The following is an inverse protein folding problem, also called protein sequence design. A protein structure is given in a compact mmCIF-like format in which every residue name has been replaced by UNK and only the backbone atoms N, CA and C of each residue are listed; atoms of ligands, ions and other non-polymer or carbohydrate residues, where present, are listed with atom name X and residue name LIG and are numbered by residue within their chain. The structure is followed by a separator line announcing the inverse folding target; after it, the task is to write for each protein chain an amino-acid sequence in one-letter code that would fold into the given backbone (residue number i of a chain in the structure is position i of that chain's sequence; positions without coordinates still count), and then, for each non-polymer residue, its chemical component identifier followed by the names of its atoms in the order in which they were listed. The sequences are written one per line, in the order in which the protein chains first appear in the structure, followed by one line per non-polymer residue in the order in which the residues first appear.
data_IF_046556374763
#
_entry.id   IF_046556374763
#
_cell.length_a   1.000
_cell.length_b   1.000
_cell.length_c   1.000
_cell.angle_alpha   90.00
_cell.angle_beta   90.00
_cell.angle_gamma   90.00
#
_symmetry.space_group_name_H-M   'P 1'
#
loop_
_entity.id
_entity.type
_entity.pdbx_description
1 polymer ?
#
# COMPACT_ATOMS: atom_id res chain seq x y z
N UNK A 1 -21.21 -11.82 -1.90
CA UNK A 1 -19.58 -11.75 -2.01
C UNK A 1 -19.19 -12.68 -1.43
N UNK A 2 -18.52 -14.23 -2.26
CA UNK A 2 -17.85 -15.13 -2.04
C UNK A 2 -16.58 -15.22 -0.94
N UNK A 3 -16.96 -15.73 0.02
CA UNK A 3 -16.12 -16.08 0.81
C UNK A 3 -14.68 -16.77 0.30
N UNK A 4 -13.42 -15.92 0.27
CA UNK A 4 -12.22 -16.80 0.03
C UNK A 4 -12.04 -17.59 1.19
N UNK A 5 -12.14 -18.80 0.85
CA UNK A 5 -11.87 -19.88 1.76
C UNK A 5 -10.52 -20.32 1.42
N UNK A 6 -9.53 -19.81 2.39
CA UNK A 6 -8.01 -20.42 2.06
C UNK A 6 -7.87 -22.19 2.59
N UNK A 7 -7.21 -23.07 2.13
CA UNK A 7 -7.05 -24.11 2.80
C UNK A 7 -6.08 -23.84 3.94
N UNK A 8 -5.91 -25.40 5.05
CA UNK A 8 -5.31 -25.12 6.03
C UNK A 8 -3.58 -24.43 5.69
N UNK A 9 -3.20 -23.96 6.69
CA UNK A 9 -2.01 -23.79 6.31
C UNK A 9 -1.45 -22.38 7.17
N UNK A 10 -0.05 -21.79 6.98
CA UNK A 10 0.59 -20.48 7.48
C UNK A 10 0.85 -19.70 5.69
N UNK A 11 0.33 -18.66 5.93
CA UNK A 11 0.20 -17.48 4.92
C UNK A 11 0.91 -16.23 5.51
N UNK A 12 1.85 -15.60 4.34
CA UNK A 12 1.91 -14.33 4.50
C UNK A 12 0.70 -12.93 4.45
N UNK A 13 1.15 -11.91 4.80
CA UNK A 13 0.68 -10.59 4.23
C UNK A 13 0.79 -10.41 2.79
N UNK A 14 1.38 -11.19 1.80
CA UNK A 14 1.84 -10.58 0.92
C UNK A 14 1.05 -11.61 -0.59
N UNK A 15 0.94 -10.87 -1.43
CA UNK A 15 -0.06 -11.19 -2.63
C UNK A 15 0.51 -10.84 -3.92
N UNK A 16 0.77 -12.17 -5.04
CA UNK A 16 1.37 -12.00 -6.11
C UNK A 16 0.87 -11.21 -7.18
N UNK A 17 1.58 -10.56 -7.75
CA UNK A 17 0.88 -9.26 -8.48
C UNK A 17 1.41 -9.81 -9.86
N UNK A 18 0.58 -10.00 -10.70
CA UNK A 18 0.44 -10.43 -12.28
C UNK A 18 0.68 -9.18 -13.21
N UNK A 19 1.74 -9.09 -13.95
CA UNK A 19 1.87 -8.22 -15.18
C UNK A 19 1.36 -8.09 -15.94
N UNK A 20 0.89 -7.43 -16.89
CA UNK A 20 0.43 -7.45 -18.42
C UNK A 20 2.03 -8.15 -19.54
N UNK A 21 1.67 -9.03 -20.13
CA UNK A 21 2.43 -10.04 -21.07
C UNK A 21 2.90 -8.65 -22.35
N UNK A 22 2.22 -8.38 -22.55
CA UNK A 22 2.56 -6.63 -23.36
C UNK A 22 3.46 -5.41 -22.87
N UNK A 23 4.35 -4.79 -23.79
CA UNK A 23 5.15 -3.81 -23.33
C UNK A 23 4.30 -2.61 -23.68
N UNK A 24 4.41 -2.25 -23.00
CA UNK A 24 3.80 -0.75 -22.67
C UNK A 24 4.84 0.77 -22.71
N UNK A 25 4.22 1.54 -23.76
CA UNK A 25 4.61 2.47 -23.96
C UNK A 25 5.32 3.81 -22.77
N UNK A 26 6.61 4.21 -22.65
CA UNK A 26 7.21 4.94 -21.71
C UNK A 26 7.98 5.61 -22.16
N UNK A 27 8.21 6.69 -21.55
CA UNK A 27 9.28 8.39 -21.87
C UNK A 27 10.64 7.77 -20.78
N UNK A 28 12.14 7.86 -21.29
CA UNK A 28 13.28 7.71 -20.94
C UNK A 28 14.26 8.22 -21.60
N UNK A 29 15.07 8.90 -20.11
CA UNK A 29 16.30 9.83 -20.35
C UNK A 29 17.01 9.31 -19.51
N UNK A 30 18.22 9.61 -19.75
CA UNK A 30 19.53 9.13 -18.99
C UNK A 30 19.13 9.87 -17.70
N UNK A 31 19.94 9.43 -16.73
CA UNK A 31 20.06 9.92 -15.36
C UNK A 31 20.92 11.01 -15.38
N UNK A 32 22.00 10.69 -15.86
CA UNK A 32 23.09 11.93 -15.98
C UNK A 32 22.20 13.08 -16.07
N UNK A 33 21.18 13.24 -17.25
CA UNK A 33 20.65 14.47 -17.96
C UNK A 33 19.59 15.01 -16.92
N UNK A 34 19.05 14.24 -15.92
CA UNK A 34 18.30 14.45 -15.08
C UNK A 34 18.16 14.06 -13.20
N UNK A 35 19.50 15.20 -12.43
CA UNK A 35 19.92 14.26 -11.57
C UNK A 35 18.83 14.46 -10.46
N UNK A 36 18.14 15.67 -10.44
CA UNK A 36 16.93 16.32 -9.66
C UNK A 36 15.93 16.01 -9.82
N UNK A 37 15.03 14.48 -9.12
CA UNK A 37 13.49 14.88 -9.58
C UNK A 37 12.94 15.76 -9.04
N UNK A 38 13.25 16.60 -8.28
CA UNK A 38 11.75 17.06 -7.35
C UNK A 38 11.51 18.53 -8.18
N UNK A 39 12.35 18.73 -8.86
CA UNK A 39 12.17 20.38 -9.87
C UNK A 39 11.36 19.72 -11.02
N UNK A 40 11.41 18.19 -11.74
CA UNK A 40 10.85 17.49 -12.79
C UNK A 40 9.47 17.35 -12.13
N UNK A 41 9.10 17.13 -10.72
CA UNK A 41 7.75 16.27 -10.26
C UNK A 41 7.40 17.92 -9.46
N UNK A 42 7.98 18.95 -9.02
CA UNK A 42 7.01 20.11 -9.02
C UNK A 42 6.35 20.92 -10.56
N UNK A 43 7.19 20.59 -11.19
CA UNK A 43 6.75 21.27 -13.07
C UNK A 43 4.99 20.22 -12.87
N UNK A 44 5.69 19.00 -12.92
CA UNK A 44 4.04 18.13 -13.21
C UNK A 44 3.07 18.22 -12.21
N UNK A 45 3.54 19.12 -10.87
CA UNK A 45 2.08 19.05 -10.49
C UNK A 45 1.71 20.06 -10.46
N UNK A 46 2.64 21.17 -10.92
CA UNK A 46 2.24 22.56 -11.29
C UNK A 46 1.48 22.63 -12.24
N UNK A 47 1.19 21.95 -13.26
CA UNK A 47 0.72 22.00 -14.70
C UNK A 47 -0.22 20.95 -14.18
N UNK A 48 -0.22 20.60 -13.64
CA UNK A 48 -1.23 19.23 -12.93
C UNK A 48 -1.63 18.60 -13.98
N UNK A 49 -0.54 18.04 -14.65
CA UNK A 49 -0.10 16.77 -15.58
C UNK A 49 -0.17 15.17 -14.99
N UNK A 50 -0.82 14.68 -15.61
CA UNK A 50 -0.86 12.87 -14.87
C UNK A 50 0.21 12.33 -15.69
N UNK A 51 1.72 12.47 -14.97
CA UNK A 51 2.47 12.25 -15.47
C UNK A 51 3.28 11.48 -13.87
N UNK A 52 3.82 10.37 -13.99
CA UNK A 52 5.07 9.62 -12.52
C UNK A 52 6.19 9.42 -13.50
N UNK A 53 7.19 10.01 -12.43
CA UNK A 53 8.58 9.86 -12.76
C UNK A 53 9.25 8.84 -11.96
N UNK A 54 10.20 7.94 -11.97
CA UNK A 54 10.88 7.46 -11.55
C UNK A 54 12.36 7.13 -11.88
N UNK A 55 13.37 6.99 -10.69
CA UNK A 55 14.42 7.12 -11.77
C UNK A 55 15.05 5.36 -10.80
N UNK A 56 15.80 5.01 -12.02
CA UNK A 56 16.57 3.54 -11.39
C UNK A 56 17.44 3.28 -12.48
N UNK A 57 18.65 3.20 -11.36
CA UNK A 57 20.24 2.67 -12.30
C UNK A 57 20.35 4.13 -12.57
N UNK A 58 20.65 4.09 -14.50
CA UNK A 58 21.55 5.16 -15.48
C UNK A 58 20.40 5.89 -15.75
N UNK A 59 19.39 5.77 -15.48
CA UNK A 59 17.88 6.13 -16.38
C UNK A 59 16.39 6.61 -15.43
N UNK A 60 15.96 7.66 -16.03
CA UNK A 60 14.53 7.48 -15.33
C UNK A 60 13.42 7.89 -16.52
N UNK A 61 12.55 7.01 -15.59
CA UNK A 61 11.21 6.52 -16.19
C UNK A 61 10.42 7.57 -16.12
N UNK A 62 9.66 8.26 -17.46
CA UNK A 62 8.46 8.86 -17.24
C UNK A 62 6.94 7.90 -17.62
N UNK A 63 6.09 8.29 -16.87
CA UNK A 63 4.94 7.56 -17.50
C UNK A 63 4.09 8.04 -16.76
N UNK A 64 2.42 7.52 -17.41
CA UNK A 64 1.04 8.43 -17.23
C UNK A 64 0.13 9.09 -18.28
N UNK A 65 -0.47 9.46 -18.07
CA UNK A 65 -1.62 9.63 -19.46
C UNK A 65 -1.02 11.01 -20.28
N UNK A 66 -0.47 11.88 -19.73
CA UNK A 66 0.32 13.28 -20.19
C UNK A 66 1.83 13.09 -20.45
N UNK A 67 2.36 11.73 -20.29
CA UNK A 67 3.42 11.47 -20.05
C UNK A 67 4.23 11.93 -21.55
N UNK A 68 3.94 11.26 -22.48
CA UNK A 68 4.38 11.98 -23.79
C UNK A 68 4.20 13.06 -24.00
N UNK A 69 3.06 13.81 -24.02
CA UNK A 69 3.34 15.34 -24.35
C UNK A 69 4.15 16.28 -23.64
N UNK A 70 3.94 16.00 -21.77
CA UNK A 70 4.64 16.14 -21.22
C UNK A 70 6.12 16.33 -21.30
N UNK A 71 6.42 15.55 -21.41
CA UNK A 71 8.20 14.81 -21.28
C UNK A 71 8.46 15.12 -22.76
N UNK A 72 8.39 14.86 -24.02
CA UNK A 72 8.98 14.98 -25.18
C UNK A 72 9.64 16.37 -24.95
N UNK A 73 9.33 17.40 -24.65
CA UNK A 73 9.65 18.52 -24.21
C UNK A 73 11.17 19.12 -23.59
N UNK A 74 11.45 18.02 -22.84
CA UNK A 74 11.99 17.91 -21.41
C UNK A 74 13.46 16.75 -22.10
N UNK A 75 13.50 16.58 -23.70
CA UNK A 75 14.19 15.06 -24.16
C UNK A 75 14.11 14.12 -23.75
N UNK A 76 13.11 13.59 -22.60
CA UNK A 76 13.17 12.02 -23.08
C UNK A 76 12.50 11.38 -24.21
N UNK A 77 12.75 10.29 -24.63
CA UNK A 77 12.63 9.39 -25.58
C UNK A 77 11.31 8.36 -25.35
N UNK A 78 10.55 8.03 -26.33
CA UNK A 78 9.50 7.45 -26.07
C UNK A 78 10.26 5.61 -26.19
N UNK A 79 9.84 4.69 -25.30
CA UNK A 79 10.57 3.29 -25.59
C UNK A 79 9.34 2.37 -25.23
N UNK A 80 9.58 1.10 -25.80
CA UNK A 80 8.86 0.01 -25.86
C UNK A 80 9.30 -1.01 -24.70
N UNK A 81 9.10 -0.99 -23.57
CA UNK A 81 9.78 -2.05 -22.43
C UNK A 81 8.48 -3.08 -21.92
N UNK A 82 8.89 -4.24 -21.42
CA UNK A 82 8.42 -4.89 -20.72
C UNK A 82 8.52 -4.67 -19.27
N UNK A 83 7.33 -4.77 -18.42
CA UNK A 83 7.51 -4.39 -16.93
C UNK A 83 8.27 -5.23 -16.13
N UNK A 84 8.07 -6.79 -16.36
CA UNK A 84 8.85 -7.78 -16.24
C UNK A 84 10.72 -7.90 -16.36
N UNK A 85 11.10 -6.50 -17.54
CA UNK A 85 12.41 -6.79 -17.67
C UNK A 85 12.92 -5.67 -16.34
N UNK A 86 12.05 -4.82 -15.97
CA UNK A 86 12.25 -3.97 -14.84
C UNK A 86 12.19 -4.35 -13.34
N UNK A 87 12.19 -5.11 -12.85
CA UNK A 87 11.09 -5.25 -11.64
C UNK A 87 10.75 -3.97 -10.81
N UNK A 88 11.54 -3.53 -10.52
CA UNK A 88 12.20 -2.22 -9.81
C UNK A 88 10.85 -0.60 -10.46
N UNK A 89 10.99 -0.68 -11.70
CA UNK A 89 9.87 0.33 -12.48
C UNK A 89 8.66 -0.57 -12.05
N UNK A 90 8.60 -1.84 -12.51
CA UNK A 90 7.03 -2.63 -12.15
C UNK A 90 6.43 -2.44 -10.78
N UNK A 91 7.36 -2.41 -9.90
CA UNK A 91 6.95 -2.41 -8.25
C UNK A 91 6.45 -0.99 -8.22
N UNK A 92 6.74 0.22 -8.65
CA UNK A 92 6.48 1.61 -8.58
C UNK A 92 4.69 1.79 -9.44
N UNK A 93 5.17 1.14 -10.77
CA UNK A 93 3.66 1.72 -11.83
C UNK A 93 2.39 0.62 -10.99
N UNK A 94 2.93 -0.26 -10.44
CA UNK A 94 1.48 -1.13 -10.05
C UNK A 94 1.15 -0.49 -8.49
N UNK A 95 2.39 0.33 -7.88
CA UNK A 95 2.11 0.83 -6.60
C UNK A 95 1.35 2.21 -6.70
N UNK A 96 1.79 3.11 -8.05
CA UNK A 96 1.12 4.12 -8.59
C UNK A 96 -0.45 3.66 -9.12
N UNK A 97 -0.52 2.70 -9.89
CA UNK A 97 -2.00 2.05 -10.39
C UNK A 97 -2.95 2.03 -9.67
N UNK A 98 -2.90 0.86 -8.70
CA UNK A 98 -3.60 0.36 -7.02
C UNK A 98 -4.00 1.69 -6.19
N UNK A 99 -2.86 2.62 -6.19
CA UNK A 99 -3.22 3.87 -5.53
C UNK A 99 -4.24 4.85 -6.07
N UNK A 100 -3.85 4.88 -7.59
CA UNK A 100 -5.11 5.51 -8.13
C UNK A 100 -6.63 4.76 -8.44
N UNK A 101 -6.47 3.58 -8.27
CA UNK A 101 -7.80 2.54 -7.79
C UNK A 101 -8.53 3.27 -6.46
N UNK A 102 -7.69 2.90 -5.46
CA UNK A 102 -8.19 3.22 -4.34
C UNK A 102 -8.77 4.83 -4.10
N UNK A 103 -7.81 5.10 -4.81
CA UNK A 103 -8.70 6.92 -4.71
C UNK A 103 -9.46 7.17 -5.77
N UNK A 104 -9.95 6.74 -6.32
CA UNK A 104 -11.31 6.86 -7.35
C UNK A 104 -12.30 5.77 -6.38
N UNK A 105 -12.00 4.96 -5.56
CA UNK A 105 -12.85 4.48 -4.36
C UNK A 105 -13.23 5.11 -3.52
N UNK A 106 -12.67 6.30 -3.53
CA UNK A 106 -12.98 7.48 -2.14
C UNK A 106 -12.19 6.72 -0.95
N UNK A 107 -10.86 6.22 -1.12
CA UNK A 107 -9.71 5.75 -0.15
C UNK A 107 -9.18 7.44 -0.14
N UNK A 108 -8.63 7.69 0.79
CA UNK A 108 -7.56 8.85 1.37
C UNK A 108 -6.34 8.24 1.83
N UNK A 109 -5.26 9.00 1.17
CA UNK A 109 -3.29 8.72 1.26
C UNK A 109 -2.52 10.20 2.48
N UNK A 110 -2.63 9.48 2.98
CA UNK A 110 -1.48 10.63 4.08
C UNK A 110 -0.58 10.48 4.20
N UNK A 111 0.11 9.92 2.93
CA UNK A 111 1.78 9.89 2.50
C UNK A 111 1.56 9.44 1.12
N UNK A 112 2.06 10.54 0.63
CA UNK A 112 2.31 10.55 -1.25
C UNK A 112 3.80 9.11 -1.24
N UNK A 113 3.69 8.32 -2.08
CA UNK A 113 4.97 7.72 -2.18
C UNK A 113 5.87 7.73 -1.89
N UNK A 114 6.91 7.48 -0.85
CA UNK A 114 8.24 8.05 -0.17
C UNK A 114 9.13 7.37 -1.61
N UNK A 115 9.88 8.38 -2.09
CA UNK A 115 10.89 7.85 -3.25
C UNK A 115 12.27 7.66 -2.09
N UNK A 116 12.50 7.79 -0.83
CA UNK A 116 13.63 7.40 -0.25
C UNK A 116 13.59 5.81 -0.14
N UNK A 117 13.46 5.00 -0.94
CA UNK A 117 13.61 3.73 -0.97
C UNK A 117 13.67 2.38 -2.04
N UNK A 118 14.16 1.77 -2.08
CA UNK A 118 13.98 0.52 -2.87
C UNK A 118 12.71 -0.13 -3.65
N UNK A 119 11.80 -0.23 -2.02
CA UNK A 119 10.30 -0.79 -1.84
C UNK A 119 9.20 0.89 -2.01
N UNK A 120 8.57 0.45 -3.35
CA UNK A 120 7.32 1.29 -3.62
C UNK A 120 5.97 1.17 -2.57
N UNK A 121 6.35 2.38 -1.26
CA UNK A 121 5.75 1.95 -0.37
C UNK A 121 4.06 3.23 0.34
N UNK A 122 3.13 2.92 0.06
CA UNK A 122 1.84 3.88 0.87
C UNK A 122 0.81 3.60 1.80
N UNK A 123 0.50 4.65 2.29
CA UNK A 123 -0.75 4.28 3.38
C UNK A 123 -1.98 4.98 2.88
N UNK A 124 -2.86 3.91 2.67
CA UNK A 124 -4.49 4.00 2.37
C UNK A 124 -4.93 3.62 3.33
N UNK A 125 -6.27 4.97 3.21
CA UNK A 125 -7.28 4.64 4.73
C UNK A 125 -8.59 4.17 3.87
N UNK A 126 -9.72 4.23 5.21
CA UNK A 126 -10.83 4.39 4.29
C UNK A 126 -11.15 5.26 4.41
N UNK A 127 -12.64 5.76 3.21
CA UNK A 127 -13.45 6.81 3.41
C UNK A 127 -14.17 7.21 4.83
N UNK A 128 -14.69 6.61 5.53
CA UNK A 128 -15.27 6.15 6.38
C UNK A 128 -14.69 5.88 7.77
N UNK A 129 -14.88 6.42 9.10
CA UNK A 129 -14.61 5.53 10.41
C UNK A 129 -15.02 4.68 10.49
N UNK A 130 -13.89 3.11 11.06
CA UNK A 130 -14.66 1.98 11.28
C UNK A 130 -15.27 2.34 12.81
N UNK A 131 -14.82 3.34 13.83
CA UNK A 131 -15.57 4.00 14.56
C UNK A 131 -15.33 5.36 15.51
N UNK A 132 -15.84 5.53 16.37
CA UNK A 132 -15.79 6.89 17.19
C UNK A 132 -15.45 6.74 18.31
N UNK A 133 -14.32 7.07 19.20
CA UNK A 133 -14.00 7.01 21.01
C UNK A 133 -15.16 7.46 21.62
N UNK A 134 -15.83 7.13 22.57
CA UNK A 134 -16.61 8.03 23.49
C UNK A 134 -15.84 9.22 24.02
N UNK A 135 -14.62 8.62 24.54
CA UNK A 135 -13.85 9.67 25.14
C UNK A 135 -13.27 10.38 24.22
N UNK A 136 -12.65 11.68 24.03
CA UNK A 136 -12.03 12.21 23.02
C UNK A 136 -12.93 12.56 21.80
N UNK A 137 -13.74 11.52 21.60
CA UNK A 137 -14.40 11.91 20.32
C UNK A 137 -13.38 11.74 19.26
N UNK A 138 -12.60 10.26 19.26
CA UNK A 138 -11.78 10.71 17.98
C UNK A 138 -12.51 9.24 17.04
N UNK A 139 -12.42 10.18 15.54
CA UNK A 139 -12.58 9.02 14.78
C UNK A 139 -11.49 8.34 14.45
N UNK A 140 -11.38 6.38 14.33
CA UNK A 140 -10.67 5.93 14.38
C UNK A 140 -11.21 5.22 13.12
N UNK A 141 -10.18 5.15 11.92
CA UNK A 141 -9.79 4.39 10.48
C UNK A 141 -8.93 3.73 10.29
N UNK A 142 -9.35 2.59 9.74
CA UNK A 142 -9.12 1.53 9.29
C UNK A 142 -8.45 1.73 8.02
N UNK A 143 -6.95 1.46 7.66
CA UNK A 143 -6.40 1.46 6.27
C UNK A 143 -5.26 0.51 6.54
N UNK A 144 -4.68 0.65 5.31
CA UNK A 144 -3.63 -1.06 4.89
C UNK A 144 -2.23 0.26 4.27
N UNK A 145 -1.40 -0.27 5.23
CA UNK A 145 0.50 -0.18 4.36
C UNK A 145 0.66 -0.84 3.71
N UNK A 146 1.26 -0.33 2.46
CA UNK A 146 1.03 -1.36 0.73
C UNK A 146 2.29 -1.28 0.60
N UNK A 147 3.22 -2.45 0.51
CA UNK A 147 4.52 -2.21 -0.04
C UNK A 147 4.47 -3.23 -1.25
N UNK A 148 5.22 -2.99 -2.40
CA UNK A 148 5.09 -3.84 -3.39
C UNK A 148 6.78 -4.06 -3.86
N UNK A 149 7.30 -5.21 -4.03
CA UNK A 149 8.88 -5.50 -4.23
C UNK A 149 8.51 -6.97 -5.03
N UNK A 150 10.00 -7.05 -5.51
CA UNK A 150 10.18 -8.08 -6.38
C UNK A 150 10.91 -9.26 -5.76
N UNK A 151 10.16 -10.40 -5.41
CA UNK A 151 11.19 -11.46 -5.01
C UNK A 151 11.34 -12.46 -5.57
N UNK A 152 12.71 -12.58 -5.70
CA UNK A 152 13.55 -13.41 -6.21
C UNK A 152 13.19 -14.73 -6.12
N UNK A 153 13.39 -15.25 -5.18
CA UNK A 153 13.19 -16.46 -4.71
C UNK A 153 11.80 -17.01 -5.45
N UNK A 154 10.53 -16.64 -5.83
CA UNK A 154 9.66 -17.08 -6.33
C UNK A 154 9.55 -16.66 -8.21
N UNK A 155 10.45 -15.45 -8.29
CA UNK A 155 10.25 -14.74 -9.68
C UNK A 155 8.77 -14.06 -9.96
N UNK A 156 8.73 -13.41 -9.08
CA UNK A 156 7.26 -12.75 -8.85
C UNK A 156 7.26 -11.38 -7.51
N UNK A 157 6.61 -10.82 -8.50
CA UNK A 157 5.89 -9.45 -7.69
C UNK A 157 5.21 -9.76 -6.97
N UNK A 158 5.40 -9.19 -5.63
CA UNK A 158 4.55 -9.11 -4.58
C UNK A 158 4.13 -7.90 -3.89
N UNK A 159 2.83 -7.69 -3.60
CA UNK A 159 2.39 -6.91 -2.75
C UNK A 159 2.22 -7.32 -1.51
N UNK A 160 2.92 -6.84 -0.41
CA UNK A 160 2.26 -6.57 1.26
C UNK A 160 1.47 -6.05 1.79
N UNK A 161 0.62 -6.15 1.87
CA UNK A 161 -0.61 -5.62 2.68
C UNK A 161 -0.79 -6.08 3.93
N UNK A 162 -0.42 -4.77 5.03
CA UNK A 162 -0.37 -4.97 6.59
C UNK A 162 -1.82 -3.49 6.94
N UNK A 163 -2.82 -4.23 8.05
CA UNK A 163 -3.42 -3.35 8.91
C UNK A 163 -2.56 -2.46 9.03
N UNK A 164 -3.54 -0.76 9.19
CA UNK A 164 -2.76 0.31 9.97
C UNK A 164 -4.05 0.95 10.44
N UNK A 165 -3.64 1.87 11.35
CA UNK A 165 -5.02 2.74 11.74
C UNK A 165 -4.34 4.43 11.93
N UNK A 166 -5.27 5.38 11.40
CA UNK A 166 -5.39 6.16 11.74
C UNK A 166 -6.81 7.36 12.61
N UNK A 167 -6.04 8.14 13.62
CA UNK A 167 -6.70 8.85 14.20
C UNK A 167 -7.12 10.32 13.88
N UNK A 168 -8.23 10.75 13.81
CA UNK A 168 -8.61 11.96 13.50
C UNK A 168 -9.07 12.63 14.84
N UNK A 169 -9.32 13.83 15.19
CA UNK A 169 -10.23 14.45 15.72
C UNK A 169 -11.67 14.89 15.59
N UNK A 170 -12.60 15.43 15.95
CA UNK A 170 -14.16 15.82 15.35
C UNK A 170 -13.43 16.51 14.10
N UNK A 171 -12.57 17.75 14.29
CA UNK A 171 -12.33 18.39 12.94
C UNK A 171 -11.77 17.78 12.05
N UNK A 172 -10.82 16.68 12.24
CA UNK A 172 -10.88 16.05 11.21
C UNK A 172 -8.61 15.87 11.44
N UNK A 173 -8.74 16.91 12.15
CA UNK A 173 -7.36 16.40 12.18
C UNK A 173 -6.13 15.65 12.74
N UNK A 174 -5.66 15.33 12.06
CA UNK A 174 -4.72 14.23 12.65
C UNK A 174 -3.99 13.72 14.01
N UNK A 175 -4.25 12.60 14.42
CA UNK A 175 -4.10 12.35 16.21
C UNK A 175 -2.34 11.50 15.88
N UNK A 176 -1.78 11.97 16.63
CA UNK A 176 -0.73 10.97 17.07
C UNK A 176 -1.46 10.04 18.40
N UNK A 177 0.12 8.90 19.27
CA UNK A 177 -0.12 8.44 20.09
C UNK A 177 -0.21 9.10 21.47
N UNK A 178 0.46 10.22 21.64
CA UNK A 178 0.49 11.20 22.35
C UNK A 178 -0.60 11.88 22.82
N UNK A 179 -1.09 12.48 21.63
CA UNK A 179 -2.65 13.13 21.70
C UNK A 179 -3.58 12.53 22.18
N UNK A 180 -3.43 10.99 21.56
CA UNK A 180 -4.45 9.73 21.62
C UNK A 180 -4.58 9.81 23.45
N UNK A 181 -3.47 9.64 23.86
CA UNK A 181 -3.22 9.39 25.58
C UNK A 181 -4.06 10.70 26.34
N UNK A 182 -3.83 11.69 25.81
CA UNK A 182 -4.26 13.35 25.98
C UNK A 182 -5.73 12.73 26.29
N UNK A 183 -6.27 12.76 25.33
CA UNK A 183 -7.79 12.20 25.62
C UNK A 183 -8.49 11.32 25.83
N UNK A 184 -8.07 10.55 26.75
CA UNK A 184 -8.46 9.26 27.19
C UNK A 184 -8.74 8.01 26.35
N UNK A 185 -8.37 8.51 24.93
CA UNK A 185 -9.25 7.57 23.93
C UNK A 185 -8.30 6.18 23.52
N UNK A 186 -7.35 6.31 23.54
CA UNK A 186 -6.17 5.05 23.18
C UNK A 186 -6.76 3.72 23.50
N UNK A 187 -7.32 3.76 25.28
CA UNK A 187 -7.77 2.05 25.23
C UNK A 187 -9.30 1.77 24.17
N UNK A 188 -10.23 2.59 24.42
CA UNK A 188 -11.34 2.69 23.24
C UNK A 188 -11.07 2.56 21.70
N UNK A 189 -9.64 3.40 21.54
CA UNK A 189 -9.33 3.34 20.37
C UNK A 189 -8.91 1.84 19.64
N UNK A 190 -8.18 1.06 20.51
CA UNK A 190 -7.46 -0.43 20.50
C UNK A 190 -8.84 -1.06 20.73
N UNK A 191 -10.08 -1.08 21.29
CA UNK A 191 -11.01 -2.05 21.19
C UNK A 191 -11.67 -1.84 19.67
N UNK A 192 -11.90 -0.78 19.51
CA UNK A 192 -12.39 -0.23 17.91
C UNK A 192 -11.57 -1.02 16.63
N UNK A 193 -9.97 -1.42 16.86
CA UNK A 193 -9.28 -1.52 16.20
C UNK A 193 -9.34 -3.56 16.23
N UNK A 194 -10.24 -3.85 16.73
CA UNK A 194 -10.16 -5.30 17.23
C UNK A 194 -9.06 -6.50 17.69
N UNK A 195 -7.53 -5.23 17.77
CA UNK A 195 -6.61 -5.61 18.48
C UNK A 195 -6.75 -6.16 20.08
N UNK A 196 -7.62 -6.08 20.54
CA UNK A 196 -8.32 -6.44 21.85
C UNK A 196 -9.01 -7.84 21.71
N UNK A 197 -8.48 -9.14 21.42
CA UNK A 197 -9.40 -10.58 22.01
C UNK A 197 -9.91 -10.00 23.48
N UNK A 198 -10.71 -10.18 23.75
CA UNK A 198 -11.47 -9.42 25.02
C UNK A 198 -11.03 -10.80 25.64
N UNK A 199 -9.41 -11.01 26.38
CA UNK A 199 -9.44 -12.30 27.20
C UNK A 199 -10.34 -11.71 28.86
N UNK A 200 -11.42 -11.81 28.86
CA UNK A 200 -11.90 -11.67 30.12
C UNK A 200 -11.81 -12.46 31.20
N UNK A 201 -10.87 -12.80 31.54
CA UNK A 201 -9.73 -13.42 32.67
C UNK A 201 -8.95 -12.67 32.92
N UNK A 202 -9.02 -11.25 33.71
CA UNK A 202 -7.89 -11.16 34.88
C UNK A 202 -6.74 -11.96 34.47
N UNK A 203 -5.80 -10.48 33.93
CA UNK A 203 -4.39 -11.12 34.68
C UNK A 203 -3.60 -9.89 34.75
N UNK A 204 -2.95 -9.89 35.63
CA UNK A 204 -1.90 -8.99 36.07
C UNK A 204 -1.50 -7.88 35.66
N UNK A 205 -1.28 -6.81 35.28
CA UNK A 205 -0.29 -5.70 34.20
C UNK A 205 1.00 -6.42 33.62
N UNK A 206 1.88 -7.18 34.34
CA UNK A 206 2.84 -8.15 33.73
C UNK A 206 2.46 -9.14 33.27
N UNK A 207 1.48 -10.21 33.51
CA UNK A 207 1.21 -11.33 32.48
C UNK A 207 0.45 -10.62 31.28
N UNK A 208 -0.11 -9.20 31.47
CA UNK A 208 -0.68 -8.64 29.94
C UNK A 208 0.72 -8.57 29.27
N UNK A 209 2.16 -7.53 29.56
CA UNK A 209 3.31 -7.69 29.00
C UNK A 209 4.03 -8.56 28.66
N UNK A 210 3.73 -9.91 29.58
CA UNK A 210 4.32 -11.26 28.76
C UNK A 210 3.41 -11.30 27.85
N UNK A 211 2.18 -11.49 27.85
CA UNK A 211 0.94 -12.30 27.09
C UNK A 211 1.13 -11.30 25.08
N UNK A 212 1.32 -10.10 25.33
CA UNK A 212 1.53 -9.34 24.17
C UNK A 212 2.72 -9.92 23.02
N UNK A 213 3.73 -10.47 23.77
CA UNK A 213 4.33 -10.80 22.70
C UNK A 213 4.37 -12.09 22.33
N UNK A 214 3.05 -13.36 22.37
CA UNK A 214 2.94 -14.12 21.95
C UNK A 214 1.65 -13.54 20.68
N UNK A 215 2.50 -14.26 19.44
CA UNK A 215 1.57 -13.71 18.43
C UNK A 215 0.23 -14.53 18.39
N UNK A 216 -0.89 -13.71 18.72
CA UNK A 216 -2.21 -13.96 18.61
C UNK A 216 -2.42 -14.35 17.34
N UNK A 217 -2.77 -15.82 17.22
CA UNK A 217 -2.81 -16.30 15.83
C UNK A 217 -4.55 -15.79 15.20
N UNK A 218 -4.85 -15.78 16.60
CA UNK A 218 -7.01 -15.22 16.46
C UNK A 218 -6.53 -14.25 15.65
N UNK A 219 -5.99 -13.17 16.25
CA UNK A 219 -6.15 -12.16 15.42
C UNK A 219 -4.88 -11.83 14.12
N UNK A 220 -4.17 -12.22 14.02
CA UNK A 220 -3.64 -12.83 12.62
C UNK A 220 -4.70 -13.07 11.73
N UNK A 221 -5.32 -14.11 11.86
CA UNK A 221 -6.65 -14.81 11.63
C UNK A 221 -7.65 -14.02 11.12
N UNK A 222 -8.13 -13.00 12.08
CA UNK A 222 -9.22 -12.26 11.83
C UNK A 222 -8.77 -11.28 10.97
N UNK A 223 -7.39 -10.79 10.87
CA UNK A 223 -7.21 -9.50 10.08
C UNK A 223 -6.85 -9.74 8.75
N UNK A 224 -6.64 -11.39 8.39
CA UNK A 224 -6.60 -12.06 6.84
C UNK A 224 -7.81 -12.09 6.71
N UNK A 225 -8.97 -12.63 7.40
CA UNK A 225 -10.36 -12.50 6.40
C UNK A 225 -11.53 -11.12 7.00
N UNK A 226 -10.73 -10.18 7.73
CA UNK A 226 -11.55 -9.21 7.45
C UNK A 226 -11.14 -8.18 6.97
N UNK A 227 -10.09 -8.13 6.81
CA UNK A 227 -8.84 -6.91 6.33
C UNK A 227 -7.95 -7.37 5.06
N UNK A 228 -7.38 -7.90 4.73
CA UNK A 228 -6.33 -8.73 3.59
C UNK A 228 -6.85 -9.46 2.75
N UNK A 229 -7.96 -10.20 3.06
CA UNK A 229 -8.73 -10.90 1.59
C UNK A 229 -9.45 -10.04 1.16
N UNK A 230 -10.07 -9.39 2.04
CA UNK A 230 -11.26 -8.47 1.32
C UNK A 230 -10.62 -7.06 0.63
N UNK A 231 -9.67 -7.07 0.80
CA UNK A 231 -8.67 -5.72 0.10
C UNK A 231 -8.52 -6.60 -1.51
N UNK A 232 -7.55 -7.59 -1.40
CA UNK A 232 -7.10 -8.30 -2.57
C UNK A 232 -8.03 -8.74 -3.90
N UNK A 233 -9.23 -9.56 -3.00
CA UNK A 233 -10.76 -9.44 -3.56
C UNK A 233 -11.21 -7.56 -4.75
N UNK A 234 -11.06 -6.67 -3.65
CA UNK A 234 -11.40 -5.48 -3.96
C UNK A 234 -10.68 -4.64 -5.35
N UNK A 235 -9.69 -5.28 -4.80
CA UNK A 235 -8.35 -4.86 -6.43
C UNK A 235 -7.37 -5.66 -6.81
N UNK A 236 -9.05 -6.63 -7.25
CA UNK A 236 -7.86 -7.78 -8.20
C UNK A 236 -7.62 -7.74 -9.17
N UNK A 237 -8.31 -6.28 -9.74
CA UNK A 237 -7.88 -5.68 -11.02
C UNK A 237 -7.90 -4.52 -11.05
N UNK A 238 -6.84 -3.85 -11.69
CA UNK A 238 -6.40 -2.30 -11.97
C UNK A 238 -5.64 -2.03 -12.71
N UNK A 239 -6.19 -1.09 -13.47
CA UNK A 239 -5.25 -0.18 -14.40
C UNK A 239 -3.73 0.44 -14.18
N UNK A 240 -2.91 0.28 -15.30
CA UNK A 240 -1.58 0.85 -14.67
C UNK A 240 -1.38 2.41 -15.49
N UNK A 241 -0.72 2.93 -14.80
CA UNK A 241 -0.95 4.40 -15.31
C UNK A 241 0.02 4.77 -17.05
N UNK A 242 1.07 3.02 -17.07
CA UNK A 242 1.44 3.34 -18.43
C UNK A 242 0.27 2.57 -19.43
N UNK A 243 -0.41 2.64 -18.62
CA UNK A 243 -1.64 1.13 -19.97
C UNK A 243 -0.89 0.15 -19.53
N UNK A 244 -2.20 -0.78 -20.04
CA UNK A 244 -2.07 -2.34 -19.43
C UNK A 244 -2.90 -2.55 -17.92
N UNK A 245 -3.60 -3.78 -17.79
CA UNK A 245 -3.97 -4.34 -16.27
C UNK A 245 -2.75 -5.07 -15.99
N UNK A 246 -3.15 -4.63 -14.20
CA UNK A 246 -2.39 -6.03 -13.65
C UNK A 246 -3.15 -6.72 -12.40
N UNK A 247 -2.88 -7.40 -12.33
CA UNK A 247 -4.06 -8.70 -11.45
C UNK A 247 -3.62 -8.77 -10.48
N UNK A 248 -4.38 -8.38 -8.68
CA UNK A 248 -3.53 -8.58 -7.70
C UNK A 248 -3.95 -10.52 -7.34
N UNK A 249 -3.68 -10.80 -7.15
CA UNK A 249 -3.69 -12.92 -6.61
C UNK A 249 -4.58 -12.80 -5.58
N UNK A 250 -6.05 -13.44 -5.70
CA UNK A 250 -6.54 -13.79 -4.47
C UNK A 250 -5.73 -14.62 -3.17
N UNK A 251 -4.90 -14.95 -3.35
CA UNK A 251 -4.63 -16.16 -2.28
C UNK A 251 -2.82 -15.21 -2.11
N UNK A 252 -2.75 -14.88 -1.10
CA UNK A 252 -1.16 -15.05 -0.42
C UNK A 252 -0.03 -15.80 -1.06
N UNK A 253 1.01 -15.31 -0.83
CA UNK A 253 1.85 -16.53 -0.40
C UNK A 253 2.13 -17.64 0.86
N UNK A 254 1.66 -18.58 0.68
CA UNK A 254 1.46 -19.62 1.43
C UNK A 254 3.26 -20.27 1.68
N UNK A 255 3.48 -19.90 3.47
CA UNK A 255 4.49 -20.35 4.08
C UNK A 255 4.69 -21.86 4.07
N UNK A 256 5.28 -22.94 3.35
CA UNK A 256 5.97 -24.07 3.29
C UNK A 256 7.20 -24.37 4.30
N UNK A 257 6.90 -24.72 5.58
CA UNK A 257 8.50 -25.20 6.46
C UNK A 257 8.74 -26.79 5.59
N UNK A 258 9.54 -26.52 5.20
CA UNK A 258 10.47 -27.75 4.91
C UNK A 258 10.45 -28.45 5.95
N UNK A 259 10.15 -29.93 6.15
CA UNK A 259 11.28 -31.12 6.66
C UNK A 259 12.12 -31.30 6.04
#
# INVERSE_FOLDING_TARGET
MNNIQLQPGLYTNIFPVTLPEEAVTIMVIKRTQVVDLRALRTDIEGQKANVFVYAHKNCVYGYGQDAIAFLAGKDFQEDKIFLRDIPALAAHVVMDGLILSALSKGFWQREKNSPKGFEARAKIFHPSPKGVTSQGKVKVFAGYDLRCAHYPAVESLGLVVDVVWAYQDEQGNPLNMHQMRIKNALNEALVIQEEFLRSTRTKTQEEFLRSTMRFNLQISQMRMHDYLLPFAQEFHEFTLPCGGQAQLGSIPFRVILGR
#
